data_IF_613109338735
#
_entry.id   IF_613109338735
#
_cell.length_a   1.000
_cell.length_b   1.000
_cell.length_c   1.000
_cell.angle_alpha   90.00
_cell.angle_beta   90.00
_cell.angle_gamma   90.00
#
_symmetry.space_group_name_H-M   'P 1'
#
loop_
_entity.id
_entity.type
_entity.pdbx_description
1 polymer ?
#
# COMPACT_ATOMS: atom_id res chain seq x y z
N UNK A 1 17.77 -8.88 -1.76
CA UNK A 1 18.17 -7.64 -1.11
C UNK A 1 17.37 -8.02 0.66
N UNK A 2 17.94 -7.56 1.78
CA UNK A 2 17.18 -8.00 2.97
C UNK A 2 15.86 -7.21 2.77
N UNK A 3 15.04 -8.08 3.28
CA UNK A 3 13.25 -7.44 3.74
C UNK A 3 13.27 -7.85 5.46
N UNK A 4 12.68 -6.60 6.12
CA UNK A 4 12.53 -6.51 7.51
C UNK A 4 11.33 -6.75 7.59
N UNK A 5 10.93 -7.57 8.07
CA UNK A 5 8.92 -7.73 8.48
C UNK A 5 8.71 -8.39 10.25
N UNK A 6 7.24 -8.87 10.46
CA UNK A 6 7.13 -8.88 11.91
C UNK A 6 6.12 -9.95 11.30
N UNK A 7 5.60 -10.86 12.41
CA UNK A 7 4.71 -12.04 11.76
C UNK A 7 4.08 -11.93 13.35
N UNK A 8 2.69 -11.25 13.25
CA UNK A 8 1.63 -11.92 14.49
C UNK A 8 0.49 -12.97 13.89
N UNK A 9 0.20 -13.53 15.14
CA UNK A 9 -0.30 -14.64 14.75
C UNK A 9 0.68 -16.03 14.42
N UNK A 10 -0.42 -17.14 14.77
CA UNK A 10 0.37 -18.45 14.16
C UNK A 10 0.64 -18.57 13.15
N UNK A 11 1.65 -19.14 12.17
CA UNK A 11 2.19 -18.96 11.41
C UNK A 11 1.46 -20.49 10.39
N UNK A 12 0.48 -21.07 11.24
CA UNK A 12 -0.43 -22.16 10.96
C UNK A 12 -1.53 -21.87 10.11
N UNK A 13 -1.87 -20.58 11.14
CA UNK A 13 -3.40 -19.91 10.46
C UNK A 13 -3.06 -19.53 8.84
N UNK A 14 -4.58 -19.10 8.00
CA UNK A 14 -4.06 -18.60 6.75
C UNK A 14 -3.34 -17.43 6.83
N UNK A 15 -2.17 -16.83 6.10
CA UNK A 15 -1.43 -16.11 5.76
C UNK A 15 -1.64 -14.71 4.97
N UNK A 16 -2.11 -13.45 5.97
CA UNK A 16 -2.14 -12.54 5.31
C UNK A 16 -0.92 -11.15 5.34
N UNK A 17 -0.51 -11.20 3.65
CA UNK A 17 0.87 -10.38 4.03
C UNK A 17 0.22 -8.80 3.61
N UNK A 18 0.84 -8.12 4.37
CA UNK A 18 0.12 -6.20 4.45
C UNK A 18 1.20 -5.86 4.06
N UNK A 19 1.36 -4.60 2.83
CA UNK A 19 2.03 -4.19 1.94
C UNK A 19 1.98 -2.78 2.12
N UNK A 20 2.71 -1.75 2.48
CA UNK A 20 2.36 -0.16 3.13
C UNK A 20 2.58 0.68 1.84
N UNK A 21 2.17 1.55 2.16
CA UNK A 21 2.38 2.67 0.76
C UNK A 21 3.60 3.79 0.58
N UNK A 22 3.94 4.07 0.14
CA UNK A 22 5.18 4.73 -0.49
C UNK A 22 5.50 5.96 1.10
N UNK A 23 7.03 5.80 1.42
CA UNK A 23 7.81 5.65 2.47
C UNK A 23 7.24 5.66 3.54
N UNK A 24 6.51 4.78 3.93
CA UNK A 24 5.61 4.30 5.15
C UNK A 24 6.35 2.55 5.59
N UNK A 25 6.91 2.74 6.72
CA UNK A 25 7.12 1.05 7.19
C UNK A 25 6.03 0.37 7.92
N UNK A 26 6.16 -0.86 8.30
CA UNK A 26 4.90 -1.85 8.62
C UNK A 26 4.16 -1.51 9.53
N UNK A 27 4.97 -0.69 10.77
CA UNK A 27 4.12 0.46 11.65
C UNK A 27 3.27 1.30 11.13
N UNK A 28 3.08 1.47 9.85
CA UNK A 28 2.08 2.26 9.18
C UNK A 28 0.77 1.20 9.13
N UNK A 29 0.69 0.49 9.20
CA UNK A 29 -0.47 -0.46 9.68
C UNK A 29 -1.20 -0.55 11.29
N UNK A 30 -2.65 -0.08 11.31
CA UNK A 30 -3.04 0.18 12.60
C UNK A 30 -2.89 -1.56 13.43
N UNK A 31 -2.54 -0.92 14.59
CA UNK A 31 -2.07 -2.16 15.20
C UNK A 31 -3.74 -2.81 16.05
N UNK A 32 -4.92 -2.75 16.12
CA UNK A 32 -5.94 -2.64 16.15
C UNK A 32 -6.38 -3.95 14.95
N UNK A 33 -5.88 -3.07 13.96
CA UNK A 33 -6.51 -3.91 12.55
C UNK A 33 -5.94 -5.26 12.59
N UNK A 34 -4.50 -5.31 13.11
CA UNK A 34 -3.28 -6.51 13.09
C UNK A 34 -4.39 -7.56 14.33
N UNK A 35 -4.54 -6.88 15.30
CA UNK A 35 -4.48 -7.44 16.87
C UNK A 35 -6.07 -8.11 16.34
N UNK A 36 -7.29 -7.42 15.63
CA UNK A 36 -8.49 -8.18 15.31
C UNK A 36 -8.48 -8.83 14.25
N UNK A 37 -7.50 -8.77 13.35
CA UNK A 37 -7.53 -9.97 12.06
C UNK A 37 -6.96 -11.52 13.04
N UNK A 38 -5.66 -11.30 13.77
CA UNK A 38 -5.12 -12.28 14.53
C UNK A 38 -6.33 -12.98 15.19
N UNK A 39 -7.20 -12.43 16.01
CA UNK A 39 -8.45 -12.92 16.77
C UNK A 39 -9.47 -13.75 15.76
N UNK A 40 -10.16 -13.16 14.35
CA UNK A 40 -10.04 -13.99 13.70
C UNK A 40 -9.88 -14.97 12.93
N UNK A 41 -8.52 -15.75 13.76
CA UNK A 41 -7.73 -16.46 12.64
C UNK A 41 -7.02 -16.82 11.84
N UNK A 42 -6.19 -15.15 11.62
CA UNK A 42 -4.91 -15.54 10.24
C UNK A 42 -4.05 -14.73 11.42
N UNK A 43 -2.61 -15.04 10.59
CA UNK A 43 -1.36 -14.63 10.45
C UNK A 43 -0.76 -13.68 9.83
N UNK A 44 -0.84 -12.39 10.53
CA UNK A 44 -0.20 -11.31 9.73
C UNK A 44 1.41 -11.10 9.63
N UNK A 45 1.67 -11.07 8.15
CA UNK A 45 3.01 -10.59 7.99
C UNK A 45 3.00 -9.74 7.61
N UNK A 46 3.64 -8.52 8.58
CA UNK A 46 3.80 -7.04 8.15
C UNK A 46 5.39 -6.85 7.29
N UNK A 47 5.84 -6.25 6.75
CA UNK A 47 6.64 -5.75 5.86
C UNK A 47 6.96 -4.57 5.87
N UNK A 48 8.69 -4.09 5.88
CA UNK A 48 9.34 -3.02 5.60
C UNK A 48 9.32 -3.12 3.83
N UNK A 49 8.86 -2.12 2.98
CA UNK A 49 9.46 -2.23 1.59
C UNK A 49 11.14 -2.06 1.57
N UNK A 50 11.96 -2.33 0.85
CA UNK A 50 12.92 -1.56 0.26
C UNK A 50 13.12 -0.47 0.47
N UNK A 51 13.91 -0.11 1.20
CA UNK A 51 14.75 1.55 1.33
C UNK A 51 13.66 2.19 2.19
N UNK A 52 12.75 1.57 3.37
CA UNK A 52 11.91 1.99 4.14
C UNK A 52 12.09 1.42 5.85
N UNK A 53 11.70 1.66 6.57
CA UNK A 53 11.89 0.96 8.24
C UNK A 53 13.49 0.38 8.07
N UNK A 54 13.18 -0.42 8.32
CA UNK A 54 14.45 -1.68 9.12
C UNK A 54 15.08 -2.76 7.83
N UNK A 55 14.42 -2.07 6.37
CA UNK A 55 14.61 -2.97 5.33
C UNK A 55 16.19 -2.48 5.03
N UNK A 56 16.99 -3.35 3.57
CA UNK A 56 17.87 -2.58 3.49
C UNK A 56 17.18 -1.61 2.87
N UNK A 57 18.47 -0.31 2.80
CA UNK A 57 18.57 1.28 2.36
C UNK A 57 19.71 1.07 0.98
N UNK A 58 18.83 1.02 -0.25
CA UNK A 58 20.27 1.29 -1.26
C UNK A 58 20.90 3.07 -1.35
N UNK A 59 21.98 2.54 -1.54
CA UNK A 59 23.68 3.71 -1.29
C UNK A 59 23.69 4.47 -2.78
N UNK A 60 22.70 3.82 -3.72
CA UNK A 60 22.76 4.92 -5.20
C UNK A 60 22.01 6.72 -4.83
N UNK A 61 22.81 7.06 -6.06
CA UNK A 61 22.77 8.55 -5.88
C UNK A 61 21.62 8.55 -6.60
N UNK A 62 20.44 9.28 -6.26
CA UNK A 62 19.22 10.26 -6.32
C UNK A 62 19.35 11.09 -7.97
N UNK A 63 18.89 10.85 -8.52
CA UNK A 63 19.12 11.78 -10.06
C UNK A 63 18.25 13.13 -9.52
N UNK A 64 18.34 14.11 -10.61
CA UNK A 64 17.74 15.14 -10.13
C UNK A 64 16.04 15.02 -10.88
N UNK A 65 15.41 15.18 -9.48
CA UNK A 65 13.90 14.91 -9.40
C UNK A 65 12.76 15.91 -10.07
N UNK A 66 13.38 16.81 -10.14
CA UNK A 66 13.02 18.08 -10.87
C UNK A 66 12.61 17.43 -12.31
N UNK A 67 13.66 17.50 -13.00
CA UNK A 67 14.38 16.40 -14.55
C UNK A 67 13.34 15.30 -14.16
N UNK A 68 13.03 14.34 -13.39
CA UNK A 68 12.03 13.18 -13.49
C UNK A 68 10.65 13.59 -13.63
N UNK A 69 10.00 14.67 -12.76
CA UNK A 69 9.05 14.87 -12.46
C UNK A 69 8.86 15.22 -14.16
N UNK A 70 9.46 16.17 -14.34
CA UNK A 70 9.27 16.79 -16.22
C UNK A 70 9.34 16.00 -17.25
N UNK A 71 10.01 14.25 -17.08
CA UNK A 71 9.86 13.19 -17.31
C UNK A 71 8.56 13.07 -17.77
N UNK A 72 7.73 12.37 -16.17
CA UNK A 72 6.80 11.92 -16.33
C UNK A 72 5.90 13.29 -17.02
N UNK A 73 5.70 13.67 -16.30
CA UNK A 73 4.61 14.95 -17.17
C UNK A 73 4.41 14.49 -18.63
N UNK A 74 5.74 14.78 -19.79
CA UNK A 74 5.45 14.49 -20.92
C UNK A 74 5.91 13.01 -21.09
N UNK A 75 5.24 12.05 -20.45
CA UNK A 75 5.33 10.59 -20.77
C UNK A 75 6.51 10.21 -21.12
N UNK A 76 8.13 11.00 -20.89
CA UNK A 76 9.32 10.19 -21.46
C UNK A 76 9.50 8.99 -20.44
N UNK A 77 10.73 8.43 -20.70
CA UNK A 77 11.16 7.06 -19.30
C UNK A 77 11.86 7.87 -18.35
N UNK A 78 10.87 7.61 -17.12
CA UNK A 78 11.92 8.10 -15.49
C UNK A 78 13.00 7.10 -15.51
N UNK A 79 14.16 7.90 -15.06
CA UNK A 79 14.90 7.00 -14.12
C UNK A 79 14.74 6.36 -13.27
N UNK A 80 14.57 4.94 -12.68
CA UNK A 80 14.28 4.68 -11.69
C UNK A 80 15.71 3.26 -11.15
N UNK A 81 16.10 3.32 -9.96
CA UNK A 81 16.60 2.27 -9.32
C UNK A 81 16.32 1.14 -9.53
N UNK A 82 14.99 0.80 -8.91
CA UNK A 82 14.48 -0.15 -9.17
C UNK A 82 12.88 0.14 -9.36
N UNK A 83 12.17 -0.95 -9.72
CA UNK A 83 10.83 -1.09 -10.20
C UNK A 83 9.86 -1.26 -9.21
N UNK A 84 8.56 -1.27 -9.21
CA UNK A 84 7.82 -1.72 -8.43
C UNK A 84 7.38 -3.60 -8.86
N UNK A 85 7.94 -3.87 -9.75
CA UNK A 85 8.19 -5.31 -9.92
C UNK A 85 9.27 -5.67 -9.09
N UNK A 86 10.53 -5.19 -8.54
CA UNK A 86 11.49 -5.76 -8.14
C UNK A 86 11.04 -6.28 -6.88
N UNK A 87 10.39 -4.64 -6.36
CA UNK A 87 9.48 -4.63 -5.13
C UNK A 87 8.37 -6.04 -4.69
N UNK A 88 7.81 -6.35 -5.71
CA UNK A 88 7.12 -7.83 -5.94
C UNK A 88 7.94 -9.00 -6.04
N UNK A 89 8.72 -8.86 -6.47
CA UNK A 89 9.90 -10.17 -6.33
C UNK A 89 10.63 -9.98 -4.95
N UNK A 90 10.90 -8.97 -4.12
CA UNK A 90 11.72 -9.60 -2.77
C UNK A 90 10.18 -9.88 -2.15
N UNK A 91 9.09 -9.62 -2.20
CA UNK A 91 7.90 -10.25 -1.10
C UNK A 91 8.03 -11.70 -1.56
N UNK A 92 7.95 -11.73 -2.82
CA UNK A 92 8.02 -13.16 -3.09
C UNK A 92 9.01 -14.05 -2.52
N UNK A 93 10.49 -13.94 -2.49
CA UNK A 93 11.37 -14.51 -2.53
C UNK A 93 11.31 -14.46 -0.64
N UNK A 94 10.61 -13.22 -0.19
CA UNK A 94 10.49 -13.58 1.33
C UNK A 94 9.33 -14.85 1.96
N UNK A 95 8.53 -14.89 0.61
CA UNK A 95 7.37 -15.73 0.96
C UNK A 95 8.31 -17.43 0.35
N UNK A 96 8.97 -17.72 -0.11
CA UNK A 96 9.60 -18.60 -0.26
C UNK A 96 10.43 -18.75 0.86
N UNK A 97 11.39 -18.15 0.88
CA UNK A 97 12.91 -18.23 2.58
C UNK A 97 11.44 -18.40 4.04
N UNK A 98 10.48 -17.79 3.67
CA UNK A 98 9.73 -18.54 4.75
C UNK A 98 8.83 -19.56 4.71
N UNK A 99 8.78 -20.01 3.68
CA UNK A 99 7.91 -21.81 3.24
C UNK A 99 6.41 -21.20 3.49
N UNK A 100 6.40 -19.71 2.75
CA UNK A 100 4.47 -19.57 2.62
C UNK A 100 4.53 -20.29 1.36
N UNK A 101 3.44 -20.85 1.06
CA UNK A 101 3.47 -20.98 -0.35
C UNK A 101 2.11 -20.67 -0.86
N UNK A 102 0.95 -20.32 0.30
CA UNK A 102 -0.50 -19.43 -0.47
C UNK A 102 -0.54 -18.58 0.85
N UNK A 103 -1.36 -17.41 0.43
CA UNK A 103 -1.00 -16.13 0.65
C UNK A 103 -2.71 -15.14 0.68
N UNK A 104 -2.91 -14.55 1.42
CA UNK A 104 -4.15 -13.30 0.35
C UNK A 104 -2.54 -11.80 0.89
N UNK A 105 -3.13 -11.00 -0.33
CA UNK A 105 -2.63 -9.77 -0.05
C UNK A 105 -3.40 -8.57 0.54
N UNK A 106 -2.77 -7.93 1.17
CA UNK A 106 -3.30 -6.41 1.56
C UNK A 106 -2.33 -5.45 1.06
N UNK A 107 -2.49 -4.70 -0.06
CA UNK A 107 -1.78 -3.69 0.01
C UNK A 107 -2.45 -2.11 -0.42
N UNK A 108 -1.80 -1.43 0.57
CA UNK A 108 -1.81 -0.09 0.68
C UNK A 108 -1.52 0.91 -0.50
N UNK A 109 -2.43 1.60 -1.29
CA UNK A 109 -1.64 2.93 -1.94
C UNK A 109 -0.39 2.20 -3.05
N UNK A 110 0.86 2.76 -2.70
CA UNK A 110 1.86 2.27 -3.97
C UNK A 110 2.05 0.27 -3.40
N UNK A 111 1.78 -0.09 -2.06
CA UNK A 111 1.54 -1.24 -1.78
C UNK A 111 0.43 -2.19 -2.39
N UNK A 112 -0.72 -1.38 -2.90
CA UNK A 112 -1.95 -2.21 -3.82
C UNK A 112 -1.26 -2.51 -4.95
N UNK A 113 -0.18 -1.16 -5.64
CA UNK A 113 0.10 -1.41 -6.86
C UNK A 113 0.97 -2.41 -6.59
N UNK A 114 2.21 -2.96 -5.72
CA UNK A 114 2.79 -4.20 -6.03
C UNK A 114 1.98 -5.05 -5.36
N UNK A 115 0.77 -5.23 -4.31
CA UNK A 115 -0.08 -6.54 -4.49
C UNK A 115 -0.48 -6.71 -5.98
N UNK A 116 -0.89 -6.12 -6.56
CA UNK A 116 -1.58 -6.40 -8.15
C UNK A 116 -0.28 -6.69 -8.70
N UNK A 117 0.75 -6.72 -9.07
CA UNK A 117 2.01 -7.52 -9.44
C UNK A 117 1.88 -9.00 -9.06
N UNK A 118 1.83 -8.86 -7.49
CA UNK A 118 1.88 -10.13 -7.49
C UNK A 118 0.99 -11.19 -7.82
N UNK A 119 -0.55 -10.55 -7.87
CA UNK A 119 -1.54 -11.09 -8.50
C UNK A 119 -1.69 -11.46 -9.60
N UNK A 120 -1.23 -10.76 -10.54
CA UNK A 120 -0.60 -11.00 -11.94
C UNK A 120 0.72 -12.12 -12.30
N UNK A 121 1.57 -12.11 -11.37
CA UNK A 121 2.83 -12.67 -11.72
C UNK A 121 2.35 -13.89 -11.11
N UNK A 122 1.89 -14.35 -9.68
CA UNK A 122 2.07 -15.24 -8.85
C UNK A 122 0.42 -15.78 -8.60
N UNK A 123 -0.53 -15.99 -9.60
CA UNK A 123 -2.33 -16.15 -9.82
C UNK A 123 -2.24 -17.74 -8.54
N UNK A 124 -0.84 -18.72 -8.84
CA UNK A 124 -1.28 -19.62 -8.07
C UNK A 124 -0.97 -19.49 -6.38
N UNK A 125 0.03 -18.69 -5.92
CA UNK A 125 0.33 -18.48 -4.56
C UNK A 125 -0.44 -17.52 -4.01
N UNK A 126 -1.21 -16.32 -5.15
CA UNK A 126 -1.92 -15.19 -4.21
C UNK A 126 -3.57 -15.39 -4.41
N UNK A 127 -4.16 -16.12 -3.24
CA UNK A 127 -5.36 -16.25 -2.60
C UNK A 127 -6.84 -15.69 -3.20
N UNK A 128 -6.29 -14.03 -2.37
CA UNK A 128 -7.17 -13.09 -2.79
C UNK A 128 -6.07 -11.74 -2.56
N UNK A 129 -6.86 -10.51 -3.54
CA UNK A 129 -5.94 -9.13 -3.75
C UNK A 129 -7.05 -8.49 -2.62
N UNK A 130 -7.07 -7.60 -1.87
CA UNK A 130 -7.38 -6.58 -1.25
C UNK A 130 -6.21 -5.34 -1.39
N UNK A 131 -6.72 -4.39 -2.29
CA UNK A 131 -6.42 -3.08 -2.94
C UNK A 131 -6.76 -2.31 -1.73
N UNK A 132 -6.27 -1.31 -1.30
CA UNK A 132 -6.63 0.09 -0.40
C UNK A 132 -6.13 1.39 -1.06
N UNK A 133 -7.24 2.26 -1.36
CA UNK A 133 -6.68 3.61 -1.89
C UNK A 133 -5.35 3.51 -2.69
N UNK A 134 -5.42 2.35 -4.39
CA UNK A 134 -4.45 2.19 -4.91
C UNK A 134 -5.36 2.26 -6.24
N UNK A 135 -4.18 2.28 -7.11
CA UNK A 135 -4.49 2.60 -8.92
C UNK A 135 -4.02 1.65 -9.53
N UNK A 136 -4.55 0.74 -10.50
CA UNK A 136 -3.67 0.49 -12.15
C UNK A 136 -2.69 0.98 -12.58
N UNK A 137 -2.55 2.11 -12.09
CA UNK A 137 -1.33 3.51 -12.87
C UNK A 137 -1.52 3.54 -14.39
N UNK A 138 -3.25 3.60 -15.05
CA UNK A 138 -3.50 3.99 -16.24
C UNK A 138 -3.25 5.57 -16.04
N UNK A 139 -2.73 6.27 -17.43
CA UNK A 139 -2.08 7.60 -17.66
C UNK A 139 -3.34 8.69 -17.49
N UNK A 140 -4.58 7.87 -17.90
CA UNK A 140 -5.67 8.70 -18.15
C UNK A 140 -6.56 9.13 -17.02
N UNK A 141 -6.03 8.12 -15.57
CA UNK A 141 -6.89 8.62 -14.76
C UNK A 141 -6.74 10.22 -14.20
N UNK A 142 -7.91 10.52 -13.10
CA UNK A 142 -7.15 11.85 -12.25
C UNK A 142 -5.66 11.56 -11.68
N UNK A 143 -4.95 12.70 -11.53
CA UNK A 143 -3.70 12.57 -10.97
C UNK A 143 -4.02 13.80 -9.29
N UNK A 144 -3.15 12.81 -8.39
CA UNK A 144 -2.92 13.91 -7.39
C UNK A 144 -3.15 15.23 -7.36
N UNK A 145 -3.97 15.96 -6.31
CA UNK A 145 -4.06 17.19 -6.27
C UNK A 145 -2.54 18.10 -6.18
N UNK A 146 -1.85 18.63 -7.21
CA UNK A 146 -0.62 19.51 -7.06
C UNK A 146 0.02 20.07 -6.15
N UNK A 147 -1.24 20.82 -5.08
CA UNK A 147 -0.54 21.21 -3.96
C UNK A 147 0.08 19.92 -2.82
N UNK A 148 -0.64 19.05 -2.97
CA UNK A 148 0.10 17.63 -2.10
C UNK A 148 1.40 17.22 -2.70
N UNK A 149 1.09 17.13 -4.11
CA UNK A 149 2.67 16.30 -4.37
C UNK A 149 3.60 17.19 -4.59
N UNK A 150 3.31 18.14 -4.50
CA UNK A 150 4.72 19.92 -4.20
C UNK A 150 4.75 19.62 -2.89
N UNK A 151 3.75 19.45 -1.78
CA UNK A 151 4.69 19.18 -0.49
C UNK A 151 5.08 18.11 -0.21
N UNK A 152 4.84 16.81 -0.48
CA UNK A 152 5.72 15.63 -0.38
C UNK A 152 6.89 15.46 -1.35
N UNK A 153 6.94 15.99 -2.57
CA UNK A 153 8.37 16.58 -2.94
C UNK A 153 8.89 17.76 -2.13
N UNK A 154 8.47 18.54 -1.40
CA UNK A 154 9.46 19.64 -0.65
C UNK A 154 10.13 18.52 0.50
N UNK A 155 9.29 17.31 1.10
CA UNK A 155 9.97 16.83 2.02
C UNK A 155 10.29 17.40 3.48
N UNK A 156 10.23 17.07 4.56
CA UNK A 156 11.43 17.46 5.61
C UNK A 156 12.44 18.37 5.35
N UNK A 157 12.63 19.84 5.49
CA UNK A 157 13.74 20.67 5.02
C UNK A 157 14.79 20.29 6.30
N UNK A 158 14.96 19.83 7.51
CA UNK A 158 15.92 19.25 8.74
C UNK A 158 15.86 18.21 8.34
N UNK A 159 17.10 17.70 9.43
CA UNK A 159 17.67 16.35 10.14
C UNK A 159 17.34 16.13 11.24
N UNK A 160 16.41 16.46 11.51
CA UNK A 160 16.11 16.38 12.93
C UNK A 160 14.70 15.57 13.05
N UNK A 161 13.91 14.96 13.25
CA UNK A 161 12.96 14.09 14.23
C UNK A 161 11.54 14.80 14.79
N UNK A 162 11.77 16.18 15.05
CA UNK A 162 10.68 17.27 15.13
C UNK A 162 10.43 17.78 13.88
N UNK A 163 11.25 18.14 12.78
CA UNK A 163 11.32 18.30 11.40
C UNK A 163 10.33 17.47 10.20
N UNK A 164 10.80 16.03 10.56
CA UNK A 164 9.80 15.05 10.49
C UNK A 164 8.57 14.53 10.47
N UNK A 165 8.49 15.04 11.94
CA UNK A 165 6.99 14.62 13.28
C UNK A 165 6.30 16.15 12.55
N UNK A 166 6.72 17.25 12.01
CA UNK A 166 6.06 18.28 11.72
C UNK A 166 5.52 17.80 9.89
N UNK A 167 6.48 17.32 9.29
CA UNK A 167 6.07 17.22 8.15
C UNK A 167 4.95 16.07 7.94
N UNK A 168 5.09 14.97 8.82
CA UNK A 168 4.55 13.98 8.71
C UNK A 168 2.76 13.98 9.30
N UNK A 169 2.67 15.11 9.99
CA UNK A 169 1.77 15.72 10.65
C UNK A 169 0.56 16.67 10.00
N UNK A 170 1.39 17.31 9.04
CA UNK A 170 0.77 18.38 8.08
C UNK A 170 0.43 17.62 6.75
N UNK A 171 0.80 16.73 6.49
CA UNK A 171 0.51 15.78 5.57
C UNK A 171 -0.36 14.82 5.87
N UNK A 172 -0.88 14.39 6.76
CA UNK A 172 -1.80 13.60 7.09
C UNK A 172 -3.22 14.42 7.37
N UNK A 173 -2.52 15.21 7.70
CA UNK A 173 -4.03 16.80 8.15
C UNK A 173 -4.08 17.30 6.31
N UNK A 174 -3.55 16.75 5.49
CA UNK A 174 -3.70 16.94 3.90
C UNK A 174 -4.97 16.77 3.64
N UNK A 175 -4.01 14.85 3.76
CA UNK A 175 -4.81 13.70 2.92
C UNK A 175 -5.99 12.77 3.57
N UNK A 176 -6.38 13.53 5.28
CA UNK A 176 -6.90 12.65 5.64
C UNK A 176 -8.33 12.72 5.86
N UNK A 177 -9.05 11.61 6.25
CA UNK A 177 -10.48 11.67 5.93
C UNK A 177 -11.33 12.98 6.37
N UNK A 178 -12.06 13.55 5.85
CA UNK A 178 -12.65 15.20 5.90
C UNK A 178 -14.19 14.50 6.65
N UNK A 179 -14.61 13.53 6.97
CA UNK A 179 -15.73 12.88 7.45
C UNK A 179 -15.37 12.06 8.71
N UNK A 180 -14.07 11.62 8.99
CA UNK A 180 -13.33 11.01 10.06
C UNK A 180 -12.22 11.91 10.33
N UNK A 181 -12.46 13.17 11.15
CA UNK A 181 -11.47 13.84 11.61
C UNK A 181 -10.76 13.29 12.69
N UNK A 182 -9.24 13.34 12.65
CA UNK A 182 -8.41 12.97 13.68
C UNK A 182 -8.43 14.07 14.65
N UNK A 183 -7.75 13.88 15.64
CA UNK A 183 -7.57 14.67 16.54
C UNK A 183 -5.75 15.21 16.10
N UNK A 184 -5.13 16.23 16.72
CA UNK A 184 -4.16 16.39 16.55
C UNK A 184 -2.76 15.02 17.37
N UNK A 185 -3.32 15.21 18.64
CA UNK A 185 -2.94 13.99 19.22
C UNK A 185 -2.87 12.24 18.32
N UNK A 186 -3.96 12.23 18.44
CA UNK A 186 -4.10 11.07 17.34
C UNK A 186 -3.17 10.86 15.94
N UNK A 187 -2.84 11.99 15.24
CA UNK A 187 -2.13 11.89 14.24
C UNK A 187 -0.81 12.11 14.39
N UNK A 188 -0.29 12.37 15.86
CA UNK A 188 1.05 13.12 16.48
C UNK A 188 1.45 11.21 17.12
N UNK A 189 0.74 10.13 17.73
CA UNK A 189 0.95 8.92 17.93
C UNK A 189 1.34 8.38 16.83
N UNK A 190 0.45 8.26 16.07
CA UNK A 190 0.66 7.44 14.73
C UNK A 190 1.68 7.74 14.12
N UNK A 191 2.24 9.17 13.72
CA UNK A 191 3.79 9.42 13.59
C UNK A 191 4.29 9.47 14.42
N UNK A 192 4.43 9.28 15.40
CA UNK A 192 5.56 8.57 16.59
C UNK A 192 5.80 7.34 16.37
N UNK A 193 5.05 6.54 15.95
CA UNK A 193 5.01 5.34 15.53
C UNK A 193 5.41 4.68 14.22
N UNK A 194 5.50 5.37 13.28
CA UNK A 194 6.10 5.04 11.87
C UNK A 194 7.83 6.16 12.05
N UNK A 195 7.68 7.06 12.59
CA UNK A 195 9.02 7.40 12.70
C UNK A 195 9.77 6.60 13.66
N UNK A 196 9.25 6.05 14.79
CA UNK A 196 10.35 5.30 15.75
C UNK A 196 10.70 3.99 15.31
N UNK A 197 10.24 3.16 14.02
CA UNK A 197 10.59 2.21 13.00
C UNK A 197 11.43 2.83 11.99
N UNK A 198 11.89 3.94 11.86
CA UNK A 198 12.45 4.30 10.76
C UNK A 198 12.01 4.98 9.41
N UNK A 199 12.41 6.22 9.01
CA UNK A 199 11.86 6.50 8.00
C UNK A 199 13.06 7.01 7.12
N UNK A 200 13.20 7.05 5.66
CA UNK A 200 14.26 7.51 4.64
C UNK A 200 13.27 8.32 3.80
N UNK A 201 14.02 9.77 4.11
CA UNK A 201 13.60 10.61 2.69
C UNK A 201 14.25 9.86 1.27
N UNK A 202 15.57 9.74 1.27
CA UNK A 202 16.18 9.24 -0.41
C UNK A 202 15.97 7.86 -0.22
N UNK A 203 14.90 6.61 0.57
CA UNK A 203 14.27 5.54 0.10
C UNK A 203 13.04 6.23 -0.42
N UNK A 204 12.31 6.95 0.32
CA UNK A 204 10.85 6.97 0.00
C UNK A 204 11.22 7.90 -1.65
N UNK A 205 12.17 9.01 -2.20
CA UNK A 205 12.69 9.65 -3.07
C UNK A 205 12.52 8.29 -4.12
N UNK A 206 13.49 7.11 -4.08
CA UNK A 206 13.29 5.86 -4.81
C UNK A 206 12.47 5.20 -4.90
N UNK A 207 11.26 4.80 -3.68
CA UNK A 207 9.89 4.21 -4.28
C UNK A 207 9.34 5.10 -5.37
N UNK A 208 9.27 6.84 -4.83
CA UNK A 208 8.28 7.19 -5.93
C UNK A 208 9.02 7.40 -7.14
N UNK A 209 10.24 7.00 -7.76
CA UNK A 209 10.43 7.04 -8.89
C UNK A 209 10.44 5.22 -9.53
N UNK A 210 10.38 4.47 -8.34
CA UNK A 210 9.46 2.94 -8.64
C UNK A 210 8.34 3.30 -9.37
N UNK A 211 7.08 4.29 -8.74
CA UNK A 211 5.73 4.82 -8.66
C UNK A 211 5.78 4.91 -10.25
N UNK A 212 6.70 6.38 -10.65
CA UNK A 212 6.52 7.60 -11.92
C UNK A 212 7.14 6.49 -13.02
N UNK A 213 7.79 5.51 -12.89
CA UNK A 213 8.49 4.50 -13.85
C UNK A 213 7.85 3.53 -14.13
N UNK A 214 6.53 2.97 -13.07
CA UNK A 214 5.40 1.83 -13.44
C UNK A 214 5.14 2.43 -14.60
N UNK A 215 4.34 0.82 -14.94
CA UNK A 215 3.37 1.18 -16.70
C UNK A 215 1.72 0.83 -15.67
N UNK A 216 0.69 1.18 -17.03
CA UNK A 216 -0.65 0.65 -16.63
C UNK A 216 -0.52 -0.58 -16.29
N UNK A 217 -1.26 -1.13 -15.37
CA UNK A 217 -1.64 -2.56 -15.17
C UNK A 217 -3.10 -2.94 -15.26
N UNK A 218 -3.59 -2.31 -15.64
CA UNK A 218 -5.20 -2.96 -16.06
C UNK A 218 -5.45 -4.18 -17.15
N UNK A 219 -4.75 -4.06 -18.44
CA UNK A 219 -4.89 -4.66 -19.04
C UNK A 219 -4.41 -6.27 -18.58
N UNK A 220 -3.28 -6.41 -17.66
CA UNK A 220 -3.14 -7.33 -16.62
C UNK A 220 -3.84 -7.27 -15.95
N UNK A 221 -4.20 -6.83 -14.92
CA UNK A 221 -5.53 -6.88 -14.62
C UNK A 221 -6.90 -7.75 -14.88
N UNK A 222 -6.90 -7.38 -16.13
CA UNK A 222 -8.34 -7.97 -16.62
C UNK A 222 -8.30 -9.58 -17.09
N UNK A 223 -6.60 -10.01 -16.92
CA UNK A 223 -6.19 -11.53 -17.03
C UNK A 223 -6.08 -12.16 -15.85
N UNK A 224 -6.22 -11.70 -14.69
CA UNK A 224 -6.61 -12.57 -13.20
C UNK A 224 -7.87 -12.78 -12.85
N UNK A 225 -7.57 -13.91 -11.94
CA UNK A 225 -8.96 -14.75 -11.52
C UNK A 225 -9.37 -14.50 -10.02
N UNK A 226 -7.76 -13.58 -9.82
CA UNK A 226 -7.91 -13.82 -8.24
C UNK A 226 -8.63 -12.92 -7.26
N UNK A 227 -9.40 -13.76 -6.76
CA UNK A 227 -10.57 -12.98 -5.86
C UNK A 227 -10.20 -11.48 -5.14
N UNK A 228 -11.01 -10.58 -5.19
CA UNK A 228 -10.26 -9.08 -5.50
C UNK A 228 -11.46 -8.53 -4.75
N UNK A 229 -11.01 -7.28 -2.92
CA UNK A 229 -11.95 -6.44 -2.92
C UNK A 229 -11.22 -5.43 -2.86
N UNK A 230 -11.76 -4.42 -4.04
CA UNK A 230 -11.34 -3.03 -3.83
C UNK A 230 -12.05 -1.78 -2.93
N UNK A 231 -10.89 -1.10 -1.92
CA UNK A 231 -11.63 -0.17 -1.19
C UNK A 231 -10.89 1.27 -1.17
N UNK A 232 -11.98 2.04 -0.81
CA UNK A 232 -11.23 3.65 -1.44
C UNK A 232 -12.09 4.47 -1.04
N UNK A 233 -11.69 5.64 -0.49
CA UNK A 233 -12.61 6.65 0.11
C UNK A 233 -12.43 7.63 -0.96
N UNK A 234 -13.73 8.43 -0.89
CA UNK A 234 -14.59 9.24 -2.14
C UNK A 234 -13.83 10.48 -2.29
N UNK A 235 -12.84 10.71 -0.82
CA UNK A 235 -12.83 11.96 -0.53
C UNK A 235 -11.06 12.40 -0.71
N UNK A 236 -10.43 11.07 -1.27
CA UNK A 236 -8.67 11.04 -1.78
C UNK A 236 -8.53 11.85 -2.38
N UNK A 237 -7.89 12.58 -1.61
CA UNK A 237 -6.72 13.58 -2.92
C UNK A 237 -5.65 13.60 -3.29
N UNK A 238 -4.91 12.08 -2.82
CA UNK A 238 -3.68 11.91 -2.73
C UNK A 238 -3.79 10.74 -4.26
N UNK A 239 -5.24 9.97 -3.92
CA UNK A 239 -5.09 8.91 -5.09
C UNK A 239 -6.37 8.66 -5.23
N UNK A 240 -6.68 9.66 -6.33
CA UNK A 240 -8.63 9.88 -6.60
C UNK A 240 -9.29 8.98 -6.66
N UNK A 241 -10.98 8.87 -6.51
CA UNK A 241 -11.69 7.72 -6.09
C UNK A 241 -11.62 6.83 -7.19
N UNK A 242 -11.38 7.79 -8.49
CA UNK A 242 -11.43 7.01 -9.40
C UNK A 242 -10.67 6.02 -9.84
N UNK A 243 -9.56 5.82 -9.47
CA UNK A 243 -8.68 5.29 -9.55
C UNK A 243 -8.76 3.86 -9.04
N UNK A 244 -9.59 4.13 -7.92
CA UNK A 244 -10.30 2.90 -7.30
C UNK A 244 -11.50 2.28 -7.79
N UNK A 245 -12.48 2.79 -8.54
CA UNK A 245 -13.37 2.43 -9.56
C UNK A 245 -12.54 1.87 -10.67
N UNK A 246 -11.69 2.23 -11.66
CA UNK A 246 -10.95 1.69 -12.34
C UNK A 246 -10.50 0.19 -11.66
N UNK A 247 -9.48 0.27 -10.65
CA UNK A 247 -8.96 -1.09 -10.33
C UNK A 247 -9.86 -1.96 -10.28
N UNK A 248 -11.21 -2.02 -9.93
CA UNK A 248 -12.38 -2.52 -9.66
C UNK A 248 -12.88 -3.12 -11.17
N UNK A 249 -13.27 -2.35 -12.06
CA UNK A 249 -13.42 -2.90 -13.55
C UNK A 249 -12.65 -3.03 -13.95
N UNK A 250 -11.41 -2.96 -13.46
CA UNK A 250 -10.20 -3.55 -14.46
C UNK A 250 -10.05 -5.32 -14.10
N UNK A 251 -10.71 -5.73 -12.85
CA UNK A 251 -10.62 -7.09 -12.31
C UNK A 251 -11.87 -7.95 -12.08
N UNK A 252 -12.08 -8.81 -12.93
CA UNK A 252 -13.48 -9.50 -13.09
C UNK A 252 -13.67 -10.29 -11.74
N UNK A 253 -15.20 -9.74 -11.64
CA UNK A 253 -15.37 -10.48 -10.31
C UNK A 253 -15.00 -9.73 -8.83
N UNK A 254 -14.20 -8.97 -9.41
CA UNK A 254 -14.10 -7.78 -8.04
C UNK A 254 -15.39 -7.10 -7.57
N UNK A 255 -14.94 -6.86 -5.76
CA UNK A 255 -16.01 -6.37 -5.22
C UNK A 255 -15.28 -4.51 -4.99
N UNK A 256 -15.98 -3.95 -4.54
CA UNK A 256 -15.54 -2.71 -5.38
C UNK A 256 -16.76 -1.81 -3.28
N UNK A 257 -15.79 -1.54 -2.21
CA UNK A 257 -15.95 -0.66 -1.15
C UNK A 257 -15.42 0.43 -1.03
N UNK A 258 -16.70 1.52 -1.89
CA UNK A 258 -16.33 2.80 -1.67
C UNK A 258 -16.87 3.38 -0.22
N UNK A 259 -15.60 4.31 0.36
CA UNK A 259 -16.16 4.99 2.11
C UNK A 259 -16.70 6.42 1.56
N UNK A 260 -17.72 6.84 1.81
CA UNK A 260 -17.87 8.26 1.74
C UNK A 260 -17.21 9.16 2.55
N UNK A 261 -16.24 10.30 2.33
CA UNK A 261 -15.73 11.23 3.43
C UNK A 261 -14.76 10.52 3.34
N UNK A 262 -14.26 9.03 3.51
CA UNK A 262 -13.28 8.72 3.63
C UNK A 262 -11.44 9.61 2.32
N UNK A 263 -10.66 9.77 3.10
CA UNK A 263 -9.58 10.52 2.45
C UNK A 263 -8.46 9.46 2.01
N UNK A 264 -7.35 9.27 1.82
CA UNK A 264 -6.23 8.86 2.32
C UNK A 264 -5.53 8.31 3.35
N UNK A 265 -6.05 7.51 4.63
CA UNK A 265 -5.81 7.35 6.01
C UNK A 265 -6.91 6.53 6.50
N UNK A 266 -6.80 5.60 7.60
CA UNK A 266 -7.35 4.39 8.01
C UNK A 266 -8.27 5.09 9.07
N UNK A 267 -10.02 5.82 9.25
CA UNK A 267 -10.51 5.83 10.14
C UNK A 267 -10.70 5.34 11.03
N UNK A 268 -10.50 5.49 12.44
CA UNK A 268 -10.12 4.70 13.51
C UNK A 268 -11.93 4.06 13.49
N UNK A 269 -12.99 4.75 13.67
CA UNK A 269 -14.36 4.45 13.22
C UNK A 269 -14.80 3.53 12.59
N UNK A 270 -14.11 3.52 11.29
CA UNK A 270 -14.32 1.92 10.26
C UNK A 270 -13.03 1.22 10.73
N UNK A 271 -12.48 0.96 11.64
CA UNK A 271 -11.41 -0.54 11.98
C UNK A 271 -12.44 -1.55 11.80
N UNK A 272 -13.84 -1.67 12.79
CA UNK A 272 -14.14 -2.72 12.79
C UNK A 272 -14.96 -3.80 11.39
N UNK A 273 -15.25 -2.33 10.54
CA UNK A 273 -15.70 -2.35 8.95
C UNK A 273 -14.79 -3.36 8.18
N UNK A 274 -13.53 -2.62 8.06
CA UNK A 274 -12.83 -3.07 7.73
C UNK A 274 -12.33 -4.35 7.81
N UNK A 275 -11.65 -4.88 9.06
CA UNK A 275 -12.19 -6.44 9.61
C UNK A 275 -12.74 -7.21 8.55
N UNK A 276 -14.10 -6.79 9.40
CA UNK A 276 -15.39 -7.97 8.61
C UNK A 276 -15.24 -7.66 7.84
N UNK A 277 -15.44 -6.79 6.37
CA UNK A 277 -14.87 -7.13 5.30
C UNK A 277 -14.44 -7.71 4.48
N UNK A 278 -13.22 -7.16 5.13
CA UNK A 278 -11.85 -8.36 4.76
C UNK A 278 -11.89 -10.13 5.32
N UNK A 279 -12.39 -10.30 6.67
CA UNK A 279 -12.42 -11.78 7.08
C UNK A 279 -13.64 -12.00 5.69
N UNK A 280 -15.03 -11.49 5.50
CA UNK A 280 -16.15 -11.61 5.12
C UNK A 280 -15.94 -12.02 3.66
N UNK A 281 -14.36 -11.38 3.02
CA UNK A 281 -14.35 -11.73 1.24
C UNK A 281 -13.37 -12.93 1.48
N UNK A 282 -12.48 -13.22 2.79
CA UNK A 282 -11.44 -14.15 2.42
C UNK A 282 -12.08 -15.55 2.76
N UNK A 283 -13.52 -15.48 3.67
CA UNK A 283 -14.41 -16.05 4.33
C UNK A 283 -15.00 -16.88 2.61
N UNK A 284 -15.59 -15.98 2.15
CA UNK A 284 -16.27 -16.38 1.16
C UNK A 284 -15.79 -17.33 -0.26
N UNK A 285 -14.45 -16.83 -0.42
CA UNK A 285 -13.38 -17.88 -0.79
C UNK A 285 -13.28 -19.18 -0.90
N UNK A 286 -13.09 -19.48 0.43
CA UNK A 286 -12.92 -20.75 0.90
C UNK A 286 -14.02 -21.82 0.69
N UNK A 287 -15.55 -21.15 1.16
CA UNK A 287 -16.43 -21.39 0.74
C UNK A 287 -17.07 -22.10 -0.51
N UNK A 288 -16.45 -21.51 -1.53
CA UNK A 288 -16.46 -21.65 -2.88
C UNK A 288 -15.35 -22.68 -3.82
N UNK A 289 -14.14 -22.95 -2.92
CA UNK A 289 -13.34 -24.02 -3.38
C UNK A 289 -13.72 -25.31 -2.57
N UNK A 290 -14.55 -25.42 -1.60
CA UNK A 290 -14.91 -26.42 -1.08
C UNK A 290 -16.67 -27.19 -0.91
N UNK A 291 -17.22 -26.25 -2.01
CA UNK A 291 -18.52 -27.10 -2.54
C UNK A 291 -17.88 -28.67 -2.84
N UNK A 292 -18.45 -29.51 -2.30
CA UNK A 292 -18.55 -31.21 -2.36
C UNK A 292 -19.62 -31.04 -3.50
N UNK A 293 -18.71 -32.04 -4.77
CA UNK A 293 -19.33 -31.97 -6.00
C UNK A 293 -20.53 -33.11 -6.03
#
# INVERSE_FOLDING_TARGET
MKIAYEIHGDIQNPVIIVIQGLGMPLTATPPEIVSKLVKHGYCLLLIDNRDIGQSEKMKTKIPNIFLQVIKYLFKLRVTSFYSLKDMANDINDLTVELNINNYHVIGVSMGGMIAQLLAIKHTNKVNSLISIMSTTGDPNLPKPRWKIVKFILSGSKEKDIGSASSFYIKLWGLIGSPAYPRSHQEISLFVDRILSRGVSKRGTIRQMLAIMSSYDRSKALEKISTPTLVIHGTDDLLVPHECGVDTANSIKNSKLWSIKGMGHDFPYELFDEFVLRIDSHIKSINKTRFKPI
#
